data_IF_944393894506
#
_entry.id   IF_944393894506
#
_cell.length_a   1.000
_cell.length_b   1.000
_cell.length_c   1.000
_cell.angle_alpha   90.00
_cell.angle_beta   90.00
_cell.angle_gamma   90.00
#
_symmetry.space_group_name_H-M   'P 1'
#
loop_
_entity.id
_entity.type
_entity.pdbx_description
1 polymer ?
#
# COMPACT_ATOMS: atom_id res chain seq x y z
N UNK A 1 -39.15 -2.41 9.91
CA UNK A 1 -38.85 -1.92 10.96
C UNK A 1 -37.99 -0.91 10.79
N UNK A 2 -38.16 0.22 11.63
CA UNK A 2 -38.43 2.19 11.41
C UNK A 2 -36.54 2.21 11.19
N UNK A 3 -35.48 0.99 11.14
CA UNK A 3 -33.87 1.16 10.48
C UNK A 3 -33.74 1.76 9.24
N UNK A 4 -34.61 1.82 8.32
CA UNK A 4 -34.30 2.59 7.23
C UNK A 4 -33.95 4.26 7.39
N UNK A 5 -34.83 5.06 8.19
CA UNK A 5 -35.10 6.20 7.98
C UNK A 5 -34.07 7.19 8.96
N UNK A 6 -32.88 6.78 9.58
CA UNK A 6 -32.18 7.23 10.23
C UNK A 6 -30.54 7.42 10.29
N UNK A 7 -30.40 6.48 9.75
CA UNK A 7 -28.70 6.87 8.57
C UNK A 7 -28.29 8.34 8.57
N UNK A 8 -28.80 9.39 7.70
CA UNK A 8 -28.85 10.54 7.45
C UNK A 8 -28.32 11.43 9.19
N UNK A 9 -28.44 11.04 10.18
CA UNK A 9 -29.19 11.50 11.73
C UNK A 9 -27.10 12.33 12.11
N UNK A 10 -26.32 11.55 11.31
CA UNK A 10 -25.07 11.87 11.88
C UNK A 10 -24.38 12.73 11.43
N UNK A 11 -25.27 13.55 10.22
CA UNK A 11 -24.84 15.09 9.23
C UNK A 11 -26.38 15.50 9.77
N UNK A 12 -27.46 15.42 10.07
CA UNK A 12 -28.63 16.13 10.26
C UNK A 12 -28.76 16.44 11.69
N UNK A 13 -28.32 16.27 13.13
CA UNK A 13 -28.71 16.12 14.42
C UNK A 13 -27.30 16.87 15.35
N UNK A 14 -26.41 17.61 14.77
CA UNK A 14 -25.22 17.78 15.10
C UNK A 14 -25.77 18.26 17.10
N UNK A 15 -24.80 17.77 17.84
CA UNK A 15 -25.05 17.81 19.38
C UNK A 15 -23.69 18.15 19.89
N UNK A 16 -23.70 18.68 21.25
CA UNK A 16 -22.23 19.38 21.64
C UNK A 16 -21.71 17.76 22.02
N UNK A 17 -22.50 16.78 22.58
CA UNK A 17 -22.05 15.64 22.94
C UNK A 17 -21.02 14.58 21.50
N UNK A 18 -22.26 14.50 20.55
CA UNK A 18 -21.56 14.54 19.59
C UNK A 18 -19.90 14.62 18.85
N UNK A 19 -20.35 15.93 18.60
CA UNK A 19 -19.23 16.42 18.01
C UNK A 19 -18.13 16.75 18.85
N UNK A 20 -18.52 16.97 20.49
CA UNK A 20 -17.04 16.81 21.05
C UNK A 20 -16.78 15.95 21.22
N UNK A 21 -16.77 14.47 21.40
CA UNK A 21 -16.51 13.21 20.90
C UNK A 21 -14.99 12.88 20.22
N UNK A 22 -15.17 13.90 19.41
CA UNK A 22 -13.76 14.02 18.42
C UNK A 22 -13.70 15.15 18.67
N UNK A 23 -14.03 16.47 18.46
CA UNK A 23 -13.53 17.94 18.99
C UNK A 23 -13.57 18.31 20.59
N UNK A 24 -12.72 17.51 21.17
CA UNK A 24 -12.57 17.28 22.39
C UNK A 24 -11.86 19.05 23.01
N UNK A 25 -11.53 19.75 22.21
CA UNK A 25 -10.53 20.36 22.44
C UNK A 25 -11.61 21.80 22.74
N UNK A 26 -12.70 21.85 22.46
CA UNK A 26 -13.84 22.54 22.55
C UNK A 26 -14.66 22.59 23.33
N UNK A 27 -14.41 24.05 24.20
CA UNK A 27 -15.53 24.03 25.35
C UNK A 27 -16.75 24.81 25.06
N UNK A 28 -18.14 24.12 24.54
CA UNK A 28 -19.08 24.22 23.69
C UNK A 28 -19.77 25.60 25.03
N UNK A 29 -19.33 25.18 26.49
CA UNK A 29 -20.50 26.13 27.33
C UNK A 29 -19.93 27.25 27.72
N UNK A 30 -18.21 27.10 28.08
CA UNK A 30 -17.41 28.48 28.05
C UNK A 30 -17.17 29.04 27.11
N UNK A 31 -17.52 28.08 25.91
CA UNK A 31 -17.06 29.50 24.52
C UNK A 31 -15.36 28.95 24.56
N UNK A 32 -14.68 28.08 24.62
CA UNK A 32 -13.59 28.36 24.29
C UNK A 32 -13.10 27.20 23.26
N UNK A 33 -12.53 27.74 21.62
CA UNK A 33 -12.66 27.25 20.35
C UNK A 33 -13.44 27.55 19.54
N UNK A 34 -15.11 27.46 19.84
CA UNK A 34 -16.04 27.99 19.53
C UNK A 34 -17.40 28.90 20.56
N UNK A 35 -18.37 29.56 19.51
CA UNK A 35 -19.17 30.37 20.41
C UNK A 35 -19.92 29.66 21.26
N UNK A 36 -19.75 30.32 22.80
CA UNK A 36 -20.69 29.57 23.76
C UNK A 36 -22.34 29.11 23.47
N UNK A 37 -22.56 28.11 23.35
CA UNK A 37 -23.60 27.44 23.37
C UNK A 37 -24.34 27.16 24.71
N UNK A 38 -25.50 26.88 25.15
CA UNK A 38 -26.19 26.44 26.34
C UNK A 38 -27.21 25.32 25.90
N UNK A 39 -27.69 25.28 25.12
CA UNK A 39 -28.38 23.98 24.48
C UNK A 39 -27.62 23.06 22.86
N UNK A 40 -28.22 22.60 22.26
CA UNK A 40 -27.98 21.91 21.27
C UNK A 40 -28.72 22.40 19.92
N UNK A 41 -29.73 23.14 20.24
CA UNK A 41 -31.03 23.29 19.43
C UNK A 41 -30.35 24.25 18.02
N UNK A 42 -29.63 25.29 18.22
CA UNK A 42 -28.80 25.68 17.04
C UNK A 42 -27.60 25.31 16.02
N UNK A 43 -27.18 24.06 16.50
CA UNK A 43 -26.01 23.54 15.86
C UNK A 43 -26.49 23.76 14.60
N UNK A 44 -27.84 23.08 14.22
CA UNK A 44 -27.89 23.10 12.55
C UNK A 44 -28.21 23.80 11.95
N UNK A 45 -28.46 25.33 12.38
CA UNK A 45 -28.87 26.36 11.84
C UNK A 45 -27.57 26.98 11.20
N UNK A 46 -26.39 26.89 11.90
CA UNK A 46 -25.13 26.98 11.46
C UNK A 46 -24.00 25.78 10.46
N UNK A 47 -24.13 25.00 11.26
CA UNK A 47 -23.69 23.48 10.85
C UNK A 47 -25.20 22.29 10.10
N UNK A 48 -25.15 23.06 9.18
CA UNK A 48 -26.20 22.08 8.18
C UNK A 48 -25.63 20.98 7.90
N UNK A 49 -26.45 20.05 7.66
CA UNK A 49 -26.16 18.79 6.97
C UNK A 49 -25.09 18.73 5.55
N UNK A 50 -25.79 19.35 4.92
CA UNK A 50 -24.95 19.62 3.77
C UNK A 50 -25.36 20.75 2.96
N UNK A 51 -23.93 21.63 2.00
CA UNK A 51 -24.37 23.07 1.11
C UNK A 51 -24.60 22.86 0.20
N UNK A 52 -23.87 21.31 -0.01
CA UNK A 52 -23.26 21.30 -1.48
C UNK A 52 -21.90 21.74 -1.66
N UNK A 53 -21.35 21.95 -1.09
CA UNK A 53 -19.68 21.98 -1.01
C UNK A 53 -18.39 21.37 -0.03
N UNK A 54 -17.56 21.20 -0.50
CA UNK A 54 -16.79 20.57 0.08
C UNK A 54 -15.93 21.20 1.10
N UNK A 55 -15.20 20.88 1.88
CA UNK A 55 -14.67 21.81 2.88
C UNK A 55 -15.45 23.18 3.83
N UNK A 56 -16.44 23.21 3.45
CA UNK A 56 -17.34 24.20 3.89
C UNK A 56 -17.92 23.89 5.61
N UNK A 57 -18.55 25.07 6.33
CA UNK A 57 -18.99 24.37 7.73
C UNK A 57 -19.70 23.47 7.51
N UNK A 58 -20.47 23.23 6.38
CA UNK A 58 -21.41 22.24 6.83
C UNK A 58 -20.97 20.87 7.20
N UNK A 59 -21.67 20.23 8.13
CA UNK A 59 -21.10 18.49 8.84
C UNK A 59 -20.52 17.82 7.45
N UNK A 60 -21.59 17.91 6.22
CA UNK A 60 -20.97 16.49 5.36
C UNK A 60 -19.87 17.21 4.53
N UNK A 61 -19.86 18.76 3.81
CA UNK A 61 -18.88 19.04 3.89
C UNK A 61 -17.62 19.69 4.66
N UNK A 62 -17.58 19.92 5.54
CA UNK A 62 -16.13 19.87 6.94
C UNK A 62 -15.77 18.32 6.96
N UNK A 63 -16.69 17.42 6.66
CA UNK A 63 -15.88 15.86 7.03
C UNK A 63 -15.60 14.98 5.10
N UNK A 64 -15.77 15.93 4.04
CA UNK A 64 -15.14 15.69 2.88
C UNK A 64 -13.83 15.16 3.10
N UNK A 65 -13.39 13.77 2.75
CA UNK A 65 -11.69 13.33 2.99
C UNK A 65 -11.70 13.47 1.79
N UNK A 66 -10.41 14.31 1.96
CA UNK A 66 -9.64 14.44 0.58
C UNK A 66 -9.38 13.74 -0.79
N UNK A 67 -8.76 12.59 -0.27
CA UNK A 67 -8.69 11.56 -1.21
C UNK A 67 -9.98 11.49 -2.03
N UNK A 68 -10.87 11.61 -0.92
CA UNK A 68 -13.02 11.41 -2.29
C UNK A 68 -13.17 13.00 -2.74
N UNK A 69 -12.31 13.27 -2.43
CA UNK A 69 -13.02 15.07 -3.49
C UNK A 69 -13.32 15.01 -4.82
N UNK A 70 -14.88 15.59 -4.67
CA UNK A 70 -15.23 15.52 -6.66
C UNK A 70 -14.43 16.42 -7.04
N UNK A 71 -13.26 17.20 -6.84
CA UNK A 71 -12.54 18.41 -7.06
C UNK A 71 -10.78 17.53 -7.70
N UNK A 72 -11.12 16.92 -7.02
CA UNK A 72 -9.69 16.01 -7.46
C UNK A 72 -9.78 15.35 -8.59
N UNK A 73 -9.07 15.54 -10.12
CA UNK A 73 -8.78 15.10 -10.75
C UNK A 73 -8.28 13.45 -11.15
N UNK A 74 -7.92 13.09 -10.36
CA UNK A 74 -7.16 11.80 -10.86
C UNK A 74 -6.33 11.73 -11.94
N UNK A 75 -4.86 10.76 -11.81
CA UNK A 75 -4.01 10.96 -12.73
C UNK A 75 -4.08 9.48 -13.25
N UNK A 76 -4.14 9.22 -14.33
CA UNK A 76 -4.36 7.74 -15.60
C UNK A 76 -3.12 8.03 -16.13
N UNK A 77 -2.34 6.38 -15.81
CA UNK A 77 -1.68 6.34 -17.28
C UNK A 77 -2.32 4.71 -17.80
N UNK A 78 -2.34 4.86 -19.24
CA UNK A 78 -2.85 3.82 -19.98
C UNK A 78 -1.60 3.15 -20.85
N UNK A 79 -0.92 1.96 -20.57
CA UNK A 79 0.07 1.26 -21.41
C UNK A 79 -0.37 0.92 -22.66
N UNK A 80 0.70 1.65 -23.54
CA UNK A 80 -0.06 0.67 -24.76
C UNK A 80 1.25 0.16 -25.75
N UNK A 81 2.33 0.34 -25.42
CA UNK A 81 3.31 -0.91 -25.66
C UNK A 81 4.74 -0.86 -24.75
N UNK A 82 5.15 -1.47 -24.47
CA UNK A 82 6.69 -2.06 -23.66
C UNK A 82 7.81 -2.47 -24.95
N UNK A 83 8.38 -1.70 -25.59
CA UNK A 83 9.35 -2.07 -26.60
C UNK A 83 10.67 -2.21 -25.97
N UNK A 84 11.64 -2.76 -26.67
CA UNK A 84 13.19 -2.73 -26.10
C UNK A 84 13.18 -3.70 -25.20
N UNK A 85 12.54 -5.00 -25.17
CA UNK A 85 12.33 -5.63 -23.65
C UNK A 85 13.96 -7.01 -23.64
N UNK A 86 14.33 -7.22 -24.75
CA UNK A 86 15.41 -8.15 -24.32
C UNK A 86 16.41 -8.06 -23.44
N UNK A 87 17.34 -8.49 -22.81
CA UNK A 87 18.37 -9.00 -22.02
C UNK A 87 19.45 -8.03 -22.34
N UNK A 88 19.68 -6.72 -21.55
CA UNK A 88 20.66 -5.50 -21.83
C UNK A 88 19.98 -4.57 -22.62
N UNK A 89 18.77 -4.70 -22.72
CA UNK A 89 18.14 -3.42 -23.46
C UNK A 89 17.85 -2.40 -22.81
N UNK A 90 17.32 -1.44 -22.98
CA UNK A 90 16.93 -0.45 -22.67
C UNK A 90 15.40 -0.38 -22.69
N UNK A 91 14.54 -0.48 -21.92
CA UNK A 91 12.97 -0.29 -22.42
C UNK A 91 12.18 0.66 -22.72
N UNK A 92 11.58 0.67 -24.05
CA UNK A 92 10.87 2.05 -24.52
C UNK A 92 9.25 1.81 -24.24
N UNK A 93 9.02 2.73 -23.14
CA UNK A 93 7.35 2.76 -22.60
C UNK A 93 6.30 3.80 -23.88
N UNK A 94 5.28 3.32 -24.48
CA UNK A 94 4.43 4.22 -25.24
C UNK A 94 3.20 4.12 -23.95
N UNK A 95 2.86 5.01 -24.05
CA UNK A 95 1.73 5.15 -22.89
C UNK A 95 0.89 6.56 -23.36
N UNK A 96 -0.53 6.50 -22.84
CA UNK A 96 -1.62 7.90 -22.83
C UNK A 96 -1.51 8.03 -21.28
N UNK A 97 -1.70 9.44 -20.47
CA UNK A 97 -1.88 9.95 -19.75
C UNK A 97 -3.22 10.83 -19.63
N UNK A 98 -4.08 10.94 -19.21
CA UNK A 98 -5.07 11.42 -18.61
C UNK A 98 -5.98 11.44 -16.89
N UNK A 99 -6.63 12.55 -16.91
CA UNK A 99 -7.64 12.50 -15.46
C UNK A 99 -8.65 12.51 -15.90
N UNK A 100 -10.14 12.44 -15.09
CA UNK A 100 -11.36 12.12 -15.01
C UNK A 100 -12.42 13.44 -16.39
N UNK A 101 -11.04 14.49 -16.72
CA UNK A 101 -11.48 15.02 -17.48
C UNK A 101 -11.30 14.80 -18.87
N UNK A 102 -10.13 13.78 -19.51
CA UNK A 102 -9.52 13.64 -20.26
C UNK A 102 -8.39 13.45 -20.59
N UNK A 103 -7.50 13.72 -21.82
CA UNK A 103 -6.20 13.76 -21.96
C UNK A 103 -5.62 14.68 -21.40
N UNK A 104 -4.20 14.55 -20.79
CA UNK A 104 -3.85 15.86 -19.81
C UNK A 104 -2.18 15.99 -20.49
N UNK A 105 -2.14 17.00 -19.58
CA UNK A 105 -0.35 17.73 -20.23
C UNK A 105 0.13 17.36 -18.77
N UNK A 106 1.60 16.34 -19.19
CA UNK A 106 2.11 15.95 -18.11
C UNK A 106 3.16 17.22 -18.04
N UNK A 107 3.12 18.16 -18.29
CA UNK A 107 4.35 18.47 -17.56
C UNK A 107 3.49 19.86 -16.19
N UNK A 108 2.33 19.32 -16.47
CA UNK A 108 1.33 19.83 -14.65
C UNK A 108 1.21 19.37 -13.60
N UNK A 109 2.24 18.03 -13.87
CA UNK A 109 3.04 17.05 -12.80
C UNK A 109 4.25 17.76 -11.97
N UNK A 110 3.60 17.45 -10.81
CA UNK A 110 4.86 18.06 -9.38
C UNK A 110 5.92 17.02 -9.35
N UNK A 111 5.69 15.98 -10.06
CA UNK A 111 6.01 14.43 -9.84
C UNK A 111 5.73 13.48 -10.70
N UNK A 112 6.91 12.93 -11.36
CA UNK A 112 6.53 11.83 -12.45
C UNK A 112 7.30 10.58 -12.14
N UNK A 113 7.57 9.40 -11.61
CA UNK A 113 8.63 8.65 -11.83
C UNK A 113 8.20 7.48 -12.11
N UNK A 114 8.53 6.40 -12.95
CA UNK A 114 8.87 4.94 -13.27
C UNK A 114 9.80 3.97 -12.73
N UNK A 115 8.76 3.10 -12.49
CA UNK A 115 9.40 2.17 -11.95
C UNK A 115 10.06 0.61 -13.31
N UNK A 116 10.46 -0.05 -12.99
CA UNK A 116 11.25 -1.10 -13.26
C UNK A 116 11.49 -2.36 -12.88
N UNK A 117 10.74 -3.39 -12.38
CA UNK A 117 10.92 -4.42 -11.55
C UNK A 117 10.65 -5.78 -12.32
N UNK A 118 11.32 -6.76 -11.94
CA UNK A 118 11.05 -8.09 -12.17
C UNK A 118 12.44 -9.02 -11.74
N UNK A 119 12.70 -10.52 -12.08
CA UNK A 119 11.36 -11.20 -12.48
C UNK A 119 9.91 -11.22 -12.19
N UNK A 120 9.29 -11.29 -12.66
CA UNK A 120 7.52 -11.41 -12.25
C UNK A 120 7.59 -12.63 -11.87
N UNK A 121 8.23 -13.63 -11.12
CA UNK A 121 7.81 -14.62 -10.07
C UNK A 121 8.03 -14.57 -9.00
N UNK A 122 9.25 -13.54 -8.54
CA UNK A 122 9.59 -13.11 -7.66
C UNK A 122 10.04 -11.28 -7.64
N UNK A 123 10.69 -10.53 -7.45
CA UNK A 123 10.86 -9.12 -8.09
C UNK A 123 12.21 -9.50 -7.10
N UNK A 124 13.40 -9.41 -7.83
CA UNK A 124 14.59 -9.49 -7.11
C UNK A 124 15.26 -8.13 -8.32
N UNK A 125 14.97 -7.58 -9.09
CA UNK A 125 15.56 -6.43 -9.60
C UNK A 125 14.60 -5.45 -9.29
N UNK A 126 15.00 -3.80 -9.27
CA UNK A 126 14.44 -2.71 -8.81
C UNK A 126 15.32 -2.13 -9.32
N UNK A 127 14.58 -0.42 -10.91
CA UNK A 127 14.79 0.49 -10.95
C UNK A 127 13.42 1.87 -10.32
N UNK A 128 13.96 2.67 -10.55
CA UNK A 128 12.84 4.00 -10.36
C UNK A 128 13.68 5.53 -11.29
N UNK A 129 13.26 5.87 -12.11
CA UNK A 129 14.00 6.98 -12.75
C UNK A 129 12.86 8.41 -12.84
N UNK A 130 13.53 9.17 -12.26
CA UNK A 130 12.53 10.47 -12.77
C UNK A 130 12.29 10.69 -14.28
N UNK A 131 10.84 10.69 -14.61
CA UNK A 131 10.45 10.87 -15.83
C UNK A 131 9.77 12.42 -16.38
N UNK A 132 10.01 13.16 -15.02
CA UNK A 132 9.28 14.46 -15.20
C UNK A 132 10.30 14.94 -15.95
N UNK A 133 9.38 15.79 -17.18
CA UNK A 133 10.20 16.52 -18.20
C UNK A 133 10.82 15.70 -18.98
N UNK A 134 10.83 14.61 -19.39
CA UNK A 134 11.60 13.73 -20.08
C UNK A 134 11.10 12.85 -21.26
N UNK A 135 9.61 13.02 -21.40
CA UNK A 135 8.80 12.60 -21.49
C UNK A 135 8.68 12.87 -23.39
N UNK A 136 8.66 12.21 -24.14
CA UNK A 136 8.77 12.69 -26.07
C UNK A 136 6.80 12.06 -26.18
N UNK A 137 6.44 13.15 -26.98
CA UNK A 137 5.41 13.13 -28.11
C UNK A 137 5.44 12.76 -29.07
N UNK A 138 4.43 11.10 -29.13
CA UNK A 138 4.03 10.33 -29.79
C UNK A 138 3.24 10.34 -30.47
N UNK A 139 2.09 11.08 -31.46
CA UNK A 139 1.29 11.12 -31.94
C UNK A 139 0.30 11.94 -30.62
N UNK A 140 -0.98 10.88 -30.46
CA UNK A 140 -1.63 11.23 -28.86
C UNK A 140 -0.82 10.57 -27.72
N UNK A 141 -0.10 10.25 -27.91
CA UNK A 141 0.63 9.25 -26.66
C UNK A 141 1.97 10.06 -26.07
N UNK A 142 3.16 9.19 -25.27
CA UNK A 142 3.85 9.65 -25.06
C UNK A 142 5.33 8.70 -25.11
N UNK A 143 6.30 8.74 -24.79
CA UNK A 143 6.80 8.02 -24.74
C UNK A 143 8.12 8.02 -24.01
N UNK A 144 8.49 7.00 -23.30
CA UNK A 144 9.83 6.89 -22.24
C UNK A 144 10.62 6.23 -22.52
N UNK A 145 11.79 6.59 -22.53
CA UNK A 145 12.75 5.19 -22.74
C UNK A 145 13.85 5.64 -21.39
N UNK A 146 13.77 4.10 -20.89
CA UNK A 146 14.63 4.04 -19.89
C UNK A 146 16.26 4.21 -19.80
N UNK A 147 16.68 4.76 -19.06
CA UNK A 147 18.21 4.89 -18.97
C UNK A 147 18.80 3.05 -18.50
N UNK A 148 18.15 2.71 -17.42
CA UNK A 148 18.75 1.53 -17.12
C UNK A 148 18.25 0.50 -17.89
N UNK A 149 19.01 -0.73 -17.95
CA UNK A 149 18.80 -2.03 -19.03
C UNK A 149 18.23 -2.84 -18.17
N UNK A 150 17.76 -3.59 -18.91
CA UNK A 150 17.16 -4.84 -17.96
C UNK A 150 18.43 -5.59 -17.93
N UNK A 151 18.79 -6.44 -17.11
CA UNK A 151 19.52 -7.28 -16.30
C UNK A 151 20.20 -8.29 -18.21
N UNK A 152 21.26 -8.29 -17.94
CA UNK A 152 22.03 -9.37 -18.94
C UNK A 152 21.76 -10.91 -19.16
N UNK A 153 21.39 -11.41 -18.22
CA UNK A 153 20.94 -12.38 -17.49
C UNK A 153 19.43 -12.51 -17.12
N UNK A 154 18.42 -11.80 -17.89
CA UNK A 154 17.38 -11.50 -16.99
C UNK A 154 16.48 -12.45 -17.47
N UNK A 155 15.66 -13.20 -16.92
CA UNK A 155 14.59 -14.12 -17.81
C UNK A 155 13.09 -14.05 -17.43
N UNK A 156 12.34 -14.65 -17.67
CA UNK A 156 11.19 -14.69 -17.66
C UNK A 156 10.34 -13.56 -18.26
N UNK A 157 9.28 -12.47 -17.32
CA UNK A 157 8.57 -11.47 -17.56
C UNK A 157 8.96 -10.25 -16.37
N UNK A 158 8.84 -8.80 -16.89
CA UNK A 158 8.90 -7.81 -15.91
C UNK A 158 7.94 -6.89 -15.91
N UNK A 159 7.68 -5.95 -14.88
CA UNK A 159 6.69 -5.37 -14.68
C UNK A 159 7.39 -3.93 -15.08
N UNK A 160 6.21 -2.67 -15.33
CA UNK A 160 6.77 -1.45 -15.46
C UNK A 160 5.52 -0.82 -14.80
N UNK A 161 6.26 0.10 -13.31
CA UNK A 161 5.48 0.51 -12.75
C UNK A 161 5.15 1.99 -13.05
N UNK A 162 4.50 3.36 -12.64
CA UNK A 162 4.34 4.28 -12.30
C UNK A 162 3.64 5.15 -11.11
N UNK A 163 4.83 6.14 -10.68
CA UNK A 163 3.72 6.95 -9.59
C UNK A 163 3.65 8.74 -9.85
N UNK A 164 3.35 9.00 -9.25
CA UNK A 164 3.30 10.54 -9.59
C UNK A 164 2.22 11.74 -9.05
N UNK A 165 2.24 12.87 -8.85
CA UNK A 165 1.20 13.78 -8.26
C UNK A 165 1.13 14.96 -8.91
N UNK A 166 0.23 15.45 -8.79
CA UNK A 166 -0.33 16.87 -9.21
C UNK A 166 -0.17 17.90 -8.30
N UNK A 167 0.07 19.14 -8.31
CA UNK A 167 -0.45 19.94 -7.14
C UNK A 167 -2.00 20.86 -7.79
N UNK A 168 -2.83 20.18 -6.91
CA UNK A 168 -4.46 20.95 -7.22
C UNK A 168 -4.66 22.35 -5.92
N UNK A 169 -5.26 22.80 -6.36
CA UNK A 169 -6.22 24.27 -5.26
C UNK A 169 -7.25 23.61 -5.54
N UNK A 170 -7.73 23.47 -4.26
CA UNK A 170 -9.20 23.06 -3.63
C UNK A 170 -10.12 24.41 -3.00
N UNK A 171 -11.12 24.28 -3.35
CA UNK A 171 -12.18 25.71 -3.30
C UNK A 171 -11.33 26.96 -3.99
N UNK A 172 -10.93 26.86 -5.16
CA UNK A 172 -10.34 28.00 -5.60
C UNK A 172 -10.84 29.69 -5.44
N UNK A 173 -10.82 30.55 -5.00
CA UNK A 173 -10.81 31.61 -4.73
C UNK A 173 -12.30 32.01 -3.32
N UNK A 174 -12.19 30.78 -2.79
CA UNK A 174 -12.95 30.74 -1.29
C UNK A 174 -11.85 30.90 -0.16
N UNK A 175 -12.65 31.50 0.64
CA UNK A 175 -12.22 31.49 2.17
C UNK A 175 -11.15 29.84 2.56
N UNK A 176 -11.75 28.83 2.45
CA UNK A 176 -11.32 27.80 2.45
C UNK A 176 -10.21 27.32 1.65
N UNK A 177 -9.90 28.32 0.77
CA UNK A 177 -8.82 27.82 -0.22
C UNK A 177 -8.03 26.64 -0.01
N UNK A 178 -7.25 25.78 0.05
CA UNK A 178 -5.90 24.95 0.23
C UNK A 178 -5.51 24.18 -0.93
N UNK A 179 -4.08 24.06 -1.09
CA UNK A 179 -3.57 22.83 -2.14
C UNK A 179 -3.47 21.69 -1.64
N UNK A 180 -3.44 20.90 -1.99
CA UNK A 180 -3.53 19.26 -1.86
C UNK A 180 -2.72 18.85 -3.13
N UNK A 181 -2.01 17.76 -3.14
CA UNK A 181 -1.14 17.01 -3.87
C UNK A 181 -2.37 15.94 -4.60
N UNK A 182 -3.08 15.87 -5.59
CA UNK A 182 -3.31 14.97 -6.21
C UNK A 182 -2.44 13.71 -6.57
N UNK A 183 -2.86 12.71 -6.27
CA UNK A 183 -2.00 11.04 -6.48
C UNK A 183 -2.78 10.64 -7.61
N UNK A 184 -1.55 9.96 -8.37
CA UNK A 184 -1.39 8.96 -9.55
C UNK A 184 -1.95 7.74 -9.16
N UNK A 185 -2.67 7.06 -9.38
CA UNK A 185 -3.32 5.42 -9.35
C UNK A 185 -2.07 4.71 -10.16
N UNK A 186 -1.72 4.41 -8.76
CA UNK A 186 -0.04 3.50 -9.15
C UNK A 186 -0.88 2.19 -9.70
N UNK A 187 -0.26 1.42 -10.69
CA UNK A 187 -0.46 0.52 -11.20
C UNK A 187 0.94 -0.56 -11.46
N UNK A 188 1.30 -2.10 -11.55
CA UNK A 188 2.42 -2.54 -12.27
C UNK A 188 1.02 -3.47 -13.44
N UNK A 189 2.40 -3.09 -14.76
CA UNK A 189 2.31 -3.40 -16.38
C UNK A 189 3.20 -4.70 -16.55
N UNK A 190 2.74 -6.05 -16.86
CA UNK A 190 3.79 -7.15 -17.03
C UNK A 190 4.30 -6.78 -18.66
N UNK A 191 5.58 -7.74 -18.97
CA UNK A 191 5.98 -7.40 -20.20
C UNK A 191 6.71 -8.43 -20.72
N UNK A 192 7.31 -8.94 -21.72
CA UNK A 192 8.06 -10.60 -21.58
C UNK A 192 9.43 -9.87 -22.02
N UNK A 193 10.50 -10.44 -21.54
CA UNK A 193 11.58 -10.35 -21.59
C UNK A 193 12.54 -11.31 -22.24
N UNK A 194 12.32 -12.86 -21.80
CA UNK A 194 12.63 -13.73 -22.68
C UNK A 194 11.37 -15.05 -22.58
N UNK A 195 10.49 -14.86 -22.03
CA UNK A 195 9.04 -15.56 -22.13
C UNK A 195 8.29 -14.57 -23.46
N UNK A 196 7.42 -16.52 -23.75
CA UNK A 196 6.97 -16.33 -25.24
C UNK A 196 5.67 -15.07 -25.09
N UNK A 197 5.22 -15.20 -23.85
CA UNK A 197 4.01 -13.78 -23.79
C UNK A 197 4.33 -13.41 -22.42
N UNK A 198 3.61 -11.87 -21.85
CA UNK A 198 3.94 -11.21 -20.81
C UNK A 198 3.04 -12.71 -19.50
N UNK A 199 3.71 -12.75 -18.35
CA UNK A 199 3.36 -13.48 -17.43
C UNK A 199 3.51 -12.25 -15.77
N UNK A 200 1.80 -12.25 -15.98
CA UNK A 200 1.92 -10.99 -14.62
C UNK A 200 2.00 -11.59 -13.45
N UNK A 201 2.93 -10.87 -12.67
CA UNK A 201 3.11 -11.19 -10.94
C UNK A 201 1.97 -12.35 -10.42
N UNK A 202 2.51 -13.20 -9.75
CA UNK A 202 1.04 -13.89 -8.55
C UNK A 202 0.68 -13.10 -7.51
N UNK A 203 -1.13 -12.60 -7.64
CA UNK A 203 -1.63 -12.58 -6.79
C UNK A 203 -1.89 -13.14 -5.72
N UNK A 204 -1.24 -12.61 -4.44
CA UNK A 204 -1.73 -13.08 -3.41
C UNK A 204 -2.44 -12.23 -2.64
N UNK A 205 -2.66 -10.95 -2.66
CA UNK A 205 -3.69 -9.84 -1.94
C UNK A 205 -4.37 -9.26 -3.03
N UNK A 206 -5.39 -8.93 -2.37
CA UNK A 206 -6.19 -7.65 -3.01
C UNK A 206 -5.97 -6.55 -2.86
N UNK A 207 -6.10 -5.32 -3.24
CA UNK A 207 -5.98 -3.80 -2.53
C UNK A 207 -7.41 -3.67 -2.13
N UNK A 208 -8.67 -4.18 -2.84
CA UNK A 208 -10.03 -4.29 -2.17
C UNK A 208 -10.26 -4.92 -0.92
N UNK A 209 -9.38 -5.69 -0.29
CA UNK A 209 -9.02 -6.27 0.94
C UNK A 209 -8.51 -5.71 2.21
N UNK A 210 -7.62 -4.60 1.49
CA UNK A 210 -6.51 -3.58 2.66
C UNK A 210 -7.83 -2.22 2.65
N UNK A 211 -8.58 -2.19 1.75
CA UNK A 211 -8.55 -1.41 2.04
C UNK A 211 -10.94 -1.42 2.39
N UNK A 212 -10.78 -2.50 3.46
CA UNK A 212 -12.41 -2.94 3.98
C UNK A 212 -11.58 -2.04 5.33
N UNK A 213 -10.32 -2.05 5.54
CA UNK A 213 -10.23 -1.28 7.09
C UNK A 213 -9.36 0.49 6.63
N UNK A 214 -8.54 0.37 5.84
CA UNK A 214 -8.28 1.34 5.37
C UNK A 214 -8.36 2.30 4.70
N UNK A 215 -9.48 2.12 4.28
CA UNK A 215 -10.64 3.08 3.46
C UNK A 215 -9.57 3.43 1.98
N UNK A 216 -8.36 4.28 2.23
CA UNK A 216 -7.49 4.19 0.84
C UNK A 216 -5.88 4.13 1.56
N UNK A 217 -5.26 3.05 1.98
CA UNK A 217 -4.02 2.82 1.85
C UNK A 217 -2.72 3.42 1.33
N UNK A 218 -2.94 4.92 1.29
CA UNK A 218 -1.99 5.34 0.78
C UNK A 218 -0.25 5.97 1.98
N UNK A 219 1.07 5.34 0.91
CA UNK A 219 1.77 5.71 1.77
C UNK A 219 2.64 6.16 1.15
N UNK A 220 3.72 6.87 1.86
CA UNK A 220 4.98 7.52 1.68
C UNK A 220 4.89 8.94 0.85
N UNK A 221 3.58 9.83 1.48
CA UNK A 221 3.05 10.99 1.02
C UNK A 221 2.52 10.93 0.29
N UNK A 222 1.08 9.99 0.74
CA UNK A 222 -0.09 10.04 -0.53
C UNK A 222 0.78 9.53 -1.98
N UNK A 223 1.35 8.77 -1.90
CA UNK A 223 1.71 8.71 -3.28
C UNK A 223 1.70 7.18 -3.94
N UNK A 224 1.56 6.04 -2.70
CA UNK A 224 1.68 4.79 -3.16
C UNK A 224 0.53 4.02 -2.30
N UNK A 225 -0.30 3.67 -3.13
CA UNK A 225 -1.64 2.87 -2.60
C UNK A 225 -2.20 1.74 -3.54
N UNK A 226 -1.20 0.88 -4.02
CA UNK A 226 -1.76 -0.59 -4.79
C UNK A 226 -1.08 -1.24 -4.16
N UNK A 227 -1.57 -2.23 -2.91
CA UNK A 227 -0.82 -3.36 -2.50
C UNK A 227 -1.32 -4.43 -2.94
N UNK A 228 -1.90 -4.15 -4.58
CA UNK A 228 -1.37 -5.74 -5.60
C UNK A 228 -0.46 -6.13 -5.62
N UNK A 229 0.36 -5.02 -6.43
CA UNK A 229 1.51 -4.76 -7.02
C UNK A 229 2.55 -4.12 -6.74
N UNK A 230 2.34 -2.65 -6.63
CA UNK A 230 2.97 -1.60 -6.36
C UNK A 230 4.46 -1.11 -5.68
N UNK A 231 3.58 -1.81 -4.04
CA UNK A 231 4.13 -2.00 -2.95
C UNK A 231 5.44 -2.65 -2.97
N UNK A 232 4.91 -3.77 -3.58
CA UNK A 232 6.11 -5.16 -3.56
C UNK A 232 7.57 -4.74 -4.91
N UNK A 233 6.95 -3.73 -5.84
CA UNK A 233 8.39 -3.32 -6.34
C UNK A 233 9.36 -2.72 -5.62
N UNK A 234 9.16 -1.64 -4.37
CA UNK A 234 10.20 -1.67 -3.65
C UNK A 234 10.53 -2.79 -2.62
N UNK A 235 9.35 -3.31 -1.84
CA UNK A 235 9.35 -4.07 -0.61
C UNK A 235 9.43 -5.31 -1.26
N UNK A 236 10.88 -5.74 -1.90
CA UNK A 236 11.12 -6.83 -2.24
C UNK A 236 11.77 -7.82 -1.71
N UNK A 237 12.40 -8.81 -1.50
CA UNK A 237 12.99 -10.15 -0.45
C UNK A 237 14.33 -9.60 -0.03
N UNK A 238 15.48 -9.23 -1.02
CA UNK A 238 16.71 -8.54 -0.39
C UNK A 238 16.37 -7.35 0.30
N UNK A 239 15.07 -6.84 0.31
CA UNK A 239 15.36 -5.17 0.86
C UNK A 239 15.15 -5.01 2.54
N UNK A 240 15.71 -4.14 2.95
CA UNK A 240 16.07 -3.97 4.14
C UNK A 240 15.59 -2.04 4.39
N UNK A 241 15.86 -1.89 5.68
CA UNK A 241 16.45 -0.55 5.59
C UNK A 241 17.55 0.43 6.19
N UNK A 242 18.32 -0.35 5.59
CA UNK A 242 19.74 -0.38 5.92
C UNK A 242 20.32 1.11 5.23
N UNK A 243 20.07 1.52 3.85
CA UNK A 243 20.35 2.93 3.87
C UNK A 243 20.11 4.18 4.42
N UNK A 244 19.13 4.25 5.39
CA UNK A 244 18.48 5.09 6.27
C UNK A 244 18.68 4.73 7.76
N UNK A 245 18.94 3.47 8.22
CA UNK A 245 19.17 2.77 9.64
C UNK A 245 20.47 3.42 10.38
N UNK A 246 20.36 4.42 11.37
CA UNK A 246 21.37 4.87 12.28
C UNK A 246 22.09 3.93 13.11
N UNK A 247 21.56 2.96 13.51
CA UNK A 247 21.47 1.96 15.01
C UNK A 247 21.22 0.86 14.48
N UNK A 248 21.62 0.10 15.48
CA UNK A 248 21.08 -1.35 14.95
C UNK A 248 21.41 -2.40 14.26
N UNK A 249 20.93 -3.47 13.95
CA UNK A 249 20.67 -4.81 13.10
C UNK A 249 20.02 -3.67 11.87
N UNK A 250 20.03 -4.35 10.88
CA UNK A 250 19.29 -4.20 9.47
C UNK A 250 17.93 -4.43 9.67
N UNK A 251 16.34 -3.94 9.41
CA UNK A 251 15.34 -4.77 9.64
C UNK A 251 14.95 -5.00 8.64
N UNK A 252 14.10 -6.18 7.83
CA UNK A 252 13.69 -6.50 6.68
C UNK A 252 12.22 -5.72 6.50
N UNK A 253 12.50 -5.41 4.65
CA UNK A 253 11.39 -4.34 4.81
C UNK A 253 10.51 -5.62 3.76
N UNK A 254 10.80 -6.28 3.12
CA UNK A 254 10.22 -7.34 2.15
C UNK A 254 8.44 -7.88 2.88
N UNK A 255 7.52 -7.14 1.79
CA UNK A 255 6.10 -7.06 1.82
C UNK A 255 5.75 -8.16 2.45
N UNK A 256 6.08 -9.25 2.00
CA UNK A 256 5.63 -10.56 3.14
C UNK A 256 5.62 -10.53 4.14
N UNK A 257 6.96 -10.54 5.01
CA UNK A 257 7.52 -10.55 6.50
C UNK A 257 6.59 -8.99 6.82
N UNK A 258 6.68 -7.64 6.60
CA UNK A 258 6.55 -6.29 7.04
C UNK A 258 4.81 -6.44 6.95
N UNK A 259 4.14 -6.80 6.21
CA UNK A 259 2.94 -6.82 6.52
C UNK A 259 2.17 -7.67 7.64
N UNK A 260 2.93 -8.71 7.78
CA UNK A 260 2.23 -9.71 8.80
C UNK A 260 3.15 -9.04 10.31
N UNK A 261 4.00 -8.54 10.34
CA UNK A 261 4.88 -8.00 11.59
C UNK A 261 4.22 -6.81 11.82
N UNK A 262 3.62 -6.08 11.04
CA UNK A 262 3.19 -4.58 11.02
C UNK A 262 1.49 -4.94 12.05
N UNK A 263 0.99 -5.82 11.52
CA UNK A 263 -0.46 -6.10 12.22
C UNK A 263 -0.44 -7.10 13.12
N UNK A 264 0.45 -8.01 13.61
CA UNK A 264 1.00 -8.99 14.58
C UNK A 264 0.93 -7.72 15.77
N UNK A 265 2.07 -6.53 15.58
CA UNK A 265 2.16 -5.51 16.40
C UNK A 265 2.47 -5.79 18.08
N UNK A 266 1.72 -5.27 19.03
CA UNK A 266 1.33 -5.88 20.31
C UNK A 266 1.50 -7.11 20.72
N UNK A 267 1.33 -7.98 19.38
CA UNK A 267 1.05 -9.60 19.92
C UNK A 267 2.58 -9.97 19.78
N UNK A 268 3.42 -9.58 19.17
CA UNK A 268 4.87 -9.81 18.14
C UNK A 268 5.32 -10.09 20.01
N UNK A 269 6.75 -10.98 20.08
CA UNK A 269 7.10 -11.39 20.77
C UNK A 269 8.62 -10.13 21.30
N UNK A 270 9.47 -9.98 19.83
CA UNK A 270 10.56 -8.95 19.54
C UNK A 270 10.49 -7.59 18.73
N UNK A 271 9.05 -7.54 18.59
CA UNK A 271 8.37 -5.85 18.20
C UNK A 271 8.56 -5.71 16.97
N UNK A 272 8.98 -4.82 16.62
CA UNK A 272 8.65 -4.36 14.69
C UNK A 272 9.24 -3.28 14.91
N UNK A 273 10.75 -2.48 14.83
CA UNK A 273 10.89 -1.07 14.28
C UNK A 273 11.49 -1.00 12.92
N UNK A 274 10.92 0.25 12.19
CA UNK A 274 11.70 0.07 10.66
C UNK A 274 11.98 1.57 10.47
N UNK A 275 13.11 2.34 10.04
CA UNK A 275 13.64 3.39 9.79
C UNK A 275 13.29 3.54 8.29
N UNK A 276 12.32 5.26 8.18
CA UNK A 276 11.77 5.39 7.59
C UNK A 276 13.05 6.65 6.33
N UNK A 277 11.81 7.05 5.67
CA UNK A 277 12.37 8.57 5.17
C UNK A 277 12.71 9.44 5.81
N UNK A 278 14.17 10.20 5.35
CA UNK A 278 14.71 11.05 6.32
C UNK A 278 15.36 10.38 7.75
N UNK A 279 15.92 8.59 7.86
CA UNK A 279 16.11 8.08 9.23
C UNK A 279 15.11 8.37 10.41
N UNK A 280 13.52 8.28 9.79
CA UNK A 280 12.63 8.66 11.01
C UNK A 280 12.47 6.84 11.67
N UNK A 281 12.18 7.19 12.75
CA UNK A 281 11.69 5.76 13.46
C UNK A 281 10.06 5.38 13.58
N UNK A 282 9.70 4.16 12.94
CA UNK A 282 8.20 4.05 13.40
C UNK A 282 8.49 2.60 13.73
N UNK A 283 7.60 3.08 14.91
CA UNK A 283 7.70 1.63 16.27
C UNK A 283 6.57 1.08 16.35
N UNK A 284 5.92 -0.19 15.61
CA UNK A 284 5.25 -0.54 15.92
C UNK A 284 4.71 -1.78 16.61
N UNK A 285 5.51 -1.75 17.65
CA UNK A 285 5.59 -3.13 18.96
C UNK A 285 4.34 -2.51 19.30
N UNK A 286 3.81 -1.60 19.52
CA UNK A 286 1.92 -1.15 20.24
C UNK A 286 0.67 -0.90 19.43
N UNK A 287 1.82 -1.48 18.11
CA UNK A 287 0.23 -1.37 17.30
C UNK A 287 -0.97 -2.51 17.47
N UNK A 288 -2.29 -2.53 17.53
CA UNK A 288 -3.33 -3.52 18.02
C UNK A 288 -4.14 -3.84 16.24
N UNK A 289 -4.37 -5.48 16.00
CA UNK A 289 -5.12 -5.73 14.96
C UNK A 289 -6.54 -5.40 15.52
N UNK A 290 -7.64 -5.04 14.55
CA UNK A 290 -8.65 -4.70 15.10
C UNK A 290 -9.61 -5.92 14.97
N UNK A 291 -9.33 -6.75 14.27
CA UNK A 291 -9.96 -8.29 13.73
C UNK A 291 -9.14 -9.07 14.18
N UNK A 292 -9.37 -10.25 13.59
CA UNK A 292 -8.83 -11.72 14.18
C UNK A 292 -7.53 -11.92 13.11
N UNK A 293 -6.48 -12.08 13.20
CA UNK A 293 -5.46 -12.66 12.36
C UNK A 293 -5.05 -13.40 12.21
N UNK A 294 -5.65 -14.76 12.52
CA UNK A 294 -6.31 -15.53 12.38
C UNK A 294 -7.44 -16.32 10.91
N UNK A 295 -7.97 -15.01 10.79
CA UNK A 295 -8.43 -14.83 9.53
C UNK A 295 -7.33 -14.64 8.38
N UNK A 296 -7.02 -15.62 7.38
CA UNK A 296 -5.99 -15.18 6.25
C UNK A 296 -6.87 -14.86 5.10
N UNK A 297 -8.02 -14.76 4.99
CA UNK A 297 -9.00 -14.48 3.98
C UNK A 297 -9.21 -12.92 4.24
N UNK A 298 -8.90 -12.08 5.18
CA UNK A 298 -9.23 -10.93 5.87
C UNK A 298 -8.20 -10.25 4.58
N UNK A 299 -7.26 -10.53 3.87
CA UNK A 299 -5.79 -10.17 3.34
C UNK A 299 -5.37 -10.79 2.09
N UNK A 300 -6.01 -12.20 2.15
CA UNK A 300 -4.84 -13.04 1.26
C UNK A 300 -6.64 -13.76 0.11
N UNK A 301 -6.28 -13.59 -0.84
CA UNK A 301 -6.78 -14.14 -2.16
C UNK A 301 -6.69 -15.46 -2.25
N UNK A 302 -7.77 -16.64 -3.24
CA UNK A 302 -7.76 -17.52 -3.49
C UNK A 302 -6.95 -18.83 -2.81
N UNK A 303 -7.33 -18.84 -1.16
CA UNK A 303 -6.14 -19.73 -0.28
C UNK A 303 -5.05 -19.12 -1.04
N UNK A 304 -3.97 -18.79 -0.83
CA UNK A 304 -2.62 -18.26 -0.99
C UNK A 304 -1.88 -17.91 -0.37
N UNK A 305 -2.89 -18.02 1.17
CA UNK A 305 -1.60 -18.67 2.15
C UNK A 305 -1.43 -20.02 2.84
N UNK A 306 -1.77 -20.66 2.33
CA UNK A 306 -2.19 -21.75 2.24
C UNK A 306 -0.77 -22.86 2.10
N UNK A 307 0.09 -23.82 2.19
CA UNK A 307 1.38 -24.67 2.07
C UNK A 307 0.84 -25.77 0.92
N UNK A 308 1.28 -26.11 -0.41
CA UNK A 308 2.96 -25.16 -0.29
C UNK A 308 2.80 -23.93 -0.78
N UNK A 309 4.03 -23.25 -0.41
CA UNK A 309 4.20 -21.51 -1.14
C UNK A 309 4.65 -21.98 -2.76
N UNK A 310 3.85 -21.03 -3.34
CA UNK A 310 4.14 -21.19 -4.64
C UNK A 310 5.50 -20.93 -5.29
N UNK A 311 5.66 -21.75 -6.15
CA UNK A 311 7.15 -22.00 -7.23
C UNK A 311 7.64 -20.45 -7.07
N UNK A 312 8.98 -20.58 -7.58
CA UNK A 312 9.72 -18.74 -7.68
C UNK A 312 9.51 -18.20 -6.47
N UNK A 313 8.75 -18.01 -5.56
CA UNK A 313 9.24 -17.28 -4.61
C UNK A 313 10.38 -17.12 -4.02
N UNK A 314 10.54 -16.02 -3.41
CA UNK A 314 12.15 -15.69 -3.36
C UNK A 314 12.59 -15.73 -1.45
N UNK A 315 13.50 -16.51 -1.20
CA UNK A 315 13.87 -16.14 0.89
C UNK A 315 13.83 -14.88 1.05
N UNK A 316 13.54 -14.51 2.29
CA UNK A 316 13.63 -13.09 2.69
C UNK A 316 15.04 -12.93 3.42
N UNK A 317 15.50 -11.87 3.07
CA UNK A 317 16.57 -11.48 4.09
C UNK A 317 16.10 -10.63 5.24
N UNK A 318 16.58 -10.77 6.35
CA UNK A 318 16.23 -10.61 7.71
C UNK A 318 16.84 -10.45 8.67
N UNK A 319 18.53 -9.23 8.89
CA UNK A 319 19.78 -9.61 9.23
C UNK A 319 18.84 -9.52 11.41
N UNK A 320 17.92 -8.52 11.44
CA UNK A 320 17.58 -8.60 12.76
C UNK A 320 17.16 -9.82 13.62
N UNK A 321 17.48 -11.03 12.80
CA UNK A 321 16.26 -12.49 13.93
C UNK A 321 17.40 -13.01 13.64
N UNK A 322 17.42 -14.39 14.52
CA UNK A 322 18.09 -15.70 14.25
C UNK A 322 18.31 -16.05 13.23
N UNK A 323 17.52 -16.05 11.92
CA UNK A 323 17.53 -16.75 10.75
C UNK A 323 17.81 -15.64 9.66
N UNK A 324 19.27 -15.26 9.38
CA UNK A 324 19.08 -14.68 8.35
C UNK A 324 18.29 -14.43 6.99
N UNK A 325 18.71 -15.82 6.28
CA UNK A 325 17.69 -15.92 5.22
C UNK A 325 16.79 -16.75 5.81
N UNK A 326 15.52 -16.61 5.60
CA UNK A 326 14.43 -17.35 5.73
C UNK A 326 13.45 -17.91 4.14
N UNK A 327 13.44 -18.99 4.16
CA UNK A 327 12.83 -19.40 2.80
C UNK A 327 11.86 -18.80 3.44
N UNK A 328 10.92 -19.05 1.44
CA UNK A 328 9.29 -18.32 1.53
C UNK A 328 8.53 -18.79 2.95
N UNK A 329 8.71 -20.21 3.49
CA UNK A 329 7.45 -20.17 4.09
C UNK A 329 7.85 -20.23 5.73
N UNK A 330 9.45 -19.93 5.91
CA UNK A 330 9.75 -19.81 6.94
C UNK A 330 9.09 -17.99 7.15
N UNK A 331 9.69 -17.64 6.66
CA UNK A 331 8.96 -15.97 6.72
C UNK A 331 7.97 -15.32 6.78
N UNK A 332 7.40 -16.40 5.87
CA UNK A 332 5.96 -16.33 6.25
C UNK A 332 5.32 -16.79 7.88
N UNK A 333 5.79 -17.51 8.32
CA UNK A 333 5.23 -17.72 9.45
C UNK A 333 6.00 -17.03 10.62
N UNK A 334 7.48 -16.78 10.53
CA UNK A 334 7.93 -15.98 11.49
C UNK A 334 7.78 -14.85 11.35
N UNK A 335 7.23 -14.11 10.53
CA UNK A 335 6.76 -12.75 10.54
C UNK A 335 5.70 -12.66 11.70
N UNK A 336 4.67 -13.78 12.15
CA UNK A 336 3.61 -13.79 13.13
C UNK A 336 4.31 -14.58 14.34
N UNK A 337 4.87 -15.79 13.93
CA UNK A 337 5.10 -16.37 14.86
C UNK A 337 6.82 -16.49 15.14
N UNK A 338 7.28 -15.20 16.22
CA UNK A 338 8.54 -14.39 16.17
C UNK A 338 9.51 -15.33 17.25
N UNK A 339 8.85 -16.28 17.90
CA UNK A 339 9.78 -16.53 18.97
C UNK A 339 10.52 -17.34 18.91
N UNK A 340 12.02 -17.13 19.27
CA UNK A 340 13.20 -18.44 19.46
C UNK A 340 12.75 -19.29 18.92
N UNK A 341 11.55 -20.40 19.76
CA UNK A 341 11.69 -21.83 19.84
C UNK A 341 10.87 -22.27 18.07
N UNK A 342 10.30 -21.11 17.72
CA UNK A 342 9.40 -21.36 16.48
C UNK A 342 10.72 -21.05 15.10
N UNK A 343 11.57 -20.03 15.58
CA UNK A 343 12.91 -20.11 14.32
C UNK A 343 13.71 -21.35 14.80
N UNK A 344 13.53 -21.70 15.79
CA UNK A 344 14.17 -23.13 16.12
C UNK A 344 13.57 -24.87 15.51
N UNK A 345 12.64 -24.59 15.38
CA UNK A 345 11.41 -25.38 15.08
C UNK A 345 11.52 -25.29 12.97
N UNK A 346 11.59 -23.69 12.95
CA UNK A 346 11.58 -23.80 11.18
C UNK A 346 12.94 -23.84 10.71
N UNK A 347 14.33 -23.87 11.09
CA UNK A 347 15.56 -24.20 10.97
C UNK A 347 15.78 -25.78 10.76
N UNK A 348 14.85 -26.46 11.77
CA UNK A 348 14.87 -28.04 11.73
C UNK A 348 14.05 -28.82 10.76
N UNK A 349 13.25 -27.85 10.03
CA UNK A 349 12.67 -28.49 8.95
C UNK A 349 13.21 -28.10 7.80
N UNK A 350 14.26 -27.19 7.49
CA UNK A 350 14.34 -26.62 6.41
C UNK A 350 15.82 -27.26 6.28
N UNK A 351 15.98 -27.90 4.98
CA UNK A 351 17.18 -29.02 4.45
C UNK A 351 18.08 -27.52 3.55
N UNK A 352 19.42 -27.40 3.94
CA UNK A 352 20.11 -26.39 3.48
C UNK A 352 19.99 -27.39 1.79
N UNK A 353 20.11 -28.53 1.55
CA UNK A 353 19.97 -28.55 0.14
C UNK A 353 18.51 -29.15 -0.73
N UNK A 354 17.09 -29.32 0.09
CA UNK A 354 16.47 -29.68 -0.66
C UNK A 354 15.05 -28.69 -0.22
N UNK A 355 15.39 -27.38 0.84
CA UNK A 355 14.51 -26.67 0.98
C UNK A 355 13.48 -26.99 2.19
N UNK A 356 12.35 -26.08 2.23
CA UNK A 356 11.34 -26.38 3.38
C UNK A 356 10.46 -27.69 3.50
N UNK A 357 10.26 -28.34 4.41
CA UNK A 357 9.65 -29.39 5.05
C UNK A 357 8.19 -29.18 5.35
N UNK A 358 7.98 -27.68 5.44
CA UNK A 358 6.89 -27.68 6.12
C UNK A 358 5.09 -27.95 5.77
N UNK A 359 5.00 -28.32 4.61
CA UNK A 359 3.66 -28.65 4.34
C UNK A 359 3.47 -30.33 4.30
N UNK A 360 4.73 -30.84 4.85
CA UNK A 360 4.48 -32.29 5.25
C UNK A 360 3.67 -32.31 6.47
N UNK A 361 3.58 -31.41 7.42
CA UNK A 361 2.67 -31.34 8.78
C UNK A 361 1.96 -30.41 8.35
N UNK A 362 1.72 -28.85 7.57
CA UNK A 362 1.09 -27.87 7.57
C UNK A 362 0.45 -27.91 6.82
N UNK A 363 0.62 -28.45 5.69
CA UNK A 363 -0.24 -28.42 4.29
C UNK A 363 -2.12 -28.77 4.09
N UNK A 364 -2.31 -28.57 3.22
CA UNK A 364 -3.77 -28.74 3.38
C UNK A 364 -3.92 -30.92 3.17
N UNK A 365 -5.25 -30.09 4.07
CA UNK A 365 -6.08 -31.91 4.89
C UNK A 365 -4.81 -32.32 5.72
N UNK A 366 -3.92 -32.01 6.28
CA UNK A 366 -2.48 -32.34 7.52
C UNK A 366 -3.28 -32.02 8.54
N UNK A 367 -2.94 -32.86 9.49
CA UNK A 367 -3.12 -33.07 10.93
C UNK A 367 -2.81 -31.60 11.56
N UNK A 368 -1.91 -31.02 11.22
CA UNK A 368 -1.77 -29.22 11.96
C UNK A 368 -1.90 -28.34 10.42
N UNK A 369 -2.56 -28.76 9.35
CA UNK A 369 -2.82 -28.41 8.40
C UNK A 369 -3.04 -25.97 8.60
N UNK A 370 -2.31 -25.25 7.96
CA UNK A 370 -2.78 -23.99 8.42
C UNK A 370 -4.27 -23.74 8.69
N UNK A 371 -4.73 -23.91 8.18
CA UNK A 371 -6.64 -24.22 7.94
C UNK A 371 -6.76 -24.73 9.32
N UNK A 372 -6.05 -25.51 9.91
CA UNK A 372 -6.69 -26.40 10.88
C UNK A 372 -6.34 -25.76 12.28
N UNK A 373 -5.27 -25.07 12.27
CA UNK A 373 -4.59 -24.46 13.46
C UNK A 373 -4.62 -22.73 13.53
N UNK A 374 -5.32 -22.14 12.50
CA UNK A 374 -6.07 -21.11 12.41
C UNK A 374 -7.44 -21.31 12.91
N UNK A 375 -8.26 -22.20 12.47
CA UNK A 375 -9.78 -22.21 12.36
C UNK A 375 -10.04 -21.51 13.78
N UNK A 376 -11.71 -21.52 13.51
CA UNK A 376 -12.87 -20.68 14.50
C UNK A 376 -13.96 -21.82 14.96
#
# INVERSE_FOLDING_TARGET
GEAGMDWDRWASRPSRAVCGACHSNIDFENGVGHPAQSNDDNCGNCHRPNSGNEYDRSVVGAHTVTYKSSQLPGIFIDVVSVDNTAPGSRPLVTFSISDKFGPMNPATLGRLRFSLSGPNDDFDFYVQENALGKLKQAGSNFTYQFSARIPMDATGSYSFGAEGRKPELLNPGEDDEFSHNDQMQNFIYAFAVTDDAAVERRMIVDDATCENCHSNLSLHGENRHDANGYCQTCHMPGATDEEVRLEGENESIHFKYMIHKLHMGAELENGYVVYGYRSSVHDYSHVEFPGDLRNCESCHVDDSYNLPIPAGALPTHSPSTPLTEMMPATSACLSCHDSFNAAAHADANTSSNLGESCGVCHGEGKTYSVERVHAR
#
